data_IF_115111825146
#
_entry.id   IF_115111825146
#
_cell.length_a   1.000
_cell.length_b   1.000
_cell.length_c   1.000
_cell.angle_alpha   90.00
_cell.angle_beta   90.00
_cell.angle_gamma   90.00
#
_symmetry.space_group_name_H-M   'P 1'
#
loop_
_entity.id
_entity.type
_entity.pdbx_description
1 polymer ?
#
# COMPACT_ATOMS: atom_id res chain seq x y z
N UNK A 1 -5.63 -3.50 -11.54
CA UNK A 1 -5.54 -5.10 -11.00
C UNK A 1 -5.30 -5.93 -11.85
N UNK A 2 -5.66 -6.11 -13.06
CA UNK A 2 -5.79 -7.46 -13.48
C UNK A 2 -4.36 -8.50 -14.09
N UNK A 3 -3.30 -7.19 -13.93
CA UNK A 3 -2.25 -7.66 -14.33
C UNK A 3 -0.95 -8.16 -13.07
N UNK A 4 -1.69 -7.44 -11.60
CA UNK A 4 -1.41 -7.87 -10.39
C UNK A 4 -1.74 -9.04 -10.19
N UNK A 5 -3.69 -9.60 -10.70
CA UNK A 5 -3.94 -10.71 -10.35
C UNK A 5 -3.09 -11.88 -10.93
N UNK A 6 -3.03 -11.60 -12.16
CA UNK A 6 -2.73 -12.52 -13.37
C UNK A 6 -0.90 -13.25 -12.72
N UNK A 7 -0.13 -12.01 -12.48
CA UNK A 7 0.90 -12.39 -11.64
C UNK A 7 1.10 -13.40 -10.37
N UNK A 8 0.15 -12.74 -9.47
CA UNK A 8 -0.23 -13.50 -7.99
C UNK A 8 -0.61 -14.78 -8.30
N UNK A 9 -1.66 -15.01 -8.84
CA UNK A 9 -1.98 -16.63 -9.52
C UNK A 9 -0.80 -17.34 -10.31
N UNK A 10 0.00 -16.76 -11.56
CA UNK A 10 1.21 -17.68 -11.83
C UNK A 10 2.28 -17.99 -10.69
N UNK A 11 2.79 -17.14 -10.05
CA UNK A 11 3.30 -17.47 -8.75
C UNK A 11 2.77 -18.20 -7.61
N UNK A 12 1.41 -18.42 -7.73
CA UNK A 12 0.34 -19.03 -6.53
C UNK A 12 1.14 -20.17 -7.12
N UNK A 13 1.00 -20.76 -8.08
CA UNK A 13 0.81 -22.24 -8.83
C UNK A 13 3.02 -22.34 -8.75
N UNK A 14 3.57 -21.53 -8.83
CA UNK A 14 5.05 -22.16 -8.39
C UNK A 14 5.31 -22.40 -7.06
N UNK A 15 4.18 -21.38 -6.39
CA UNK A 15 4.48 -22.00 -4.61
C UNK A 15 4.13 -23.27 -4.60
N UNK A 16 3.26 -23.85 -5.37
CA UNK A 16 2.67 -25.27 -5.27
C UNK A 16 3.89 -26.65 -5.76
N UNK A 17 4.57 -26.07 -6.15
CA UNK A 17 6.03 -26.62 -6.88
C UNK A 17 7.23 -26.39 -6.27
N UNK A 18 7.50 -25.51 -5.58
CA UNK A 18 8.09 -24.97 -4.66
C UNK A 18 9.04 -24.34 -5.38
N UNK A 19 8.76 -23.78 -6.73
CA UNK A 19 9.50 -23.34 -7.55
C UNK A 19 9.39 -21.36 -7.61
N UNK A 20 8.81 -20.92 -6.99
CA UNK A 20 8.85 -19.94 -6.56
C UNK A 20 9.94 -18.60 -6.00
N UNK A 21 11.09 -18.90 -6.49
CA UNK A 21 12.17 -18.27 -6.28
C UNK A 21 12.32 -16.47 -6.97
N UNK A 22 11.58 -16.02 -7.25
CA UNK A 22 11.49 -14.47 -8.13
C UNK A 22 10.69 -13.80 -6.92
N UNK A 23 10.65 -12.47 -6.63
CA UNK A 23 9.99 -11.30 -5.93
C UNK A 23 9.75 -10.36 -7.27
N UNK A 24 8.63 -10.03 -7.33
CA UNK A 24 8.18 -8.75 -8.50
C UNK A 24 7.71 -7.47 -7.67
N UNK A 25 8.16 -6.44 -7.99
CA UNK A 25 8.08 -5.14 -7.81
C UNK A 25 7.32 -4.40 -9.02
N UNK A 26 5.96 -3.95 -8.57
CA UNK A 26 5.08 -3.18 -9.90
C UNK A 26 4.92 -1.64 -9.31
N UNK A 27 5.81 -0.62 -10.01
CA UNK A 27 6.02 0.68 -9.88
C UNK A 27 5.05 1.38 -10.77
N UNK A 28 4.11 2.06 -10.77
CA UNK A 28 3.49 2.63 -11.15
C UNK A 28 2.49 4.14 -10.61
N UNK A 29 1.71 4.62 -11.37
CA UNK A 29 0.63 5.60 -11.11
C UNK A 29 -0.71 5.09 -11.39
N UNK A 30 -1.77 5.48 -10.58
CA UNK A 30 -3.11 5.65 -11.42
C UNK A 30 -3.31 6.80 -11.94
N UNK A 31 -4.25 6.95 -12.36
CA UNK A 31 -5.40 7.78 -12.76
C UNK A 31 -6.49 8.21 -11.65
N UNK A 32 -6.82 9.23 -11.02
CA UNK A 32 -7.53 9.75 -9.94
C UNK A 32 -8.75 8.14 -9.63
N UNK A 33 -8.33 7.78 -8.28
CA UNK A 33 -9.66 6.63 -8.02
C UNK A 33 -9.12 6.67 -6.59
N UNK A 34 -10.32 5.97 -5.85
CA UNK A 34 -10.34 6.00 -4.51
C UNK A 34 -10.70 4.42 -4.40
N UNK A 35 -10.58 3.92 -3.82
CA UNK A 35 -10.01 2.34 -3.35
C UNK A 35 -10.50 2.30 -1.87
N UNK A 36 -11.60 1.32 -2.07
CA UNK A 36 -12.36 0.73 -0.17
C UNK A 36 -11.88 -0.39 0.14
N UNK A 37 -10.80 -0.60 1.30
CA UNK A 37 -10.46 -1.64 1.72
C UNK A 37 -10.82 -2.77 2.62
N UNK A 38 -11.03 -3.55 3.26
CA UNK A 38 -11.89 -4.67 3.84
C UNK A 38 -11.84 -3.90 5.38
N UNK A 39 -11.49 -3.05 5.56
CA UNK A 39 -12.27 -2.62 6.98
C UNK A 39 -13.35 -1.12 6.76
N UNK A 40 -12.81 -1.06 5.00
CA UNK A 40 -13.96 0.35 4.71
C UNK A 40 -15.70 -0.04 4.90
N UNK A 41 -16.04 1.06 5.37
CA UNK A 41 -17.57 1.60 4.72
C UNK A 41 -17.34 2.38 3.65
N UNK A 42 -18.73 3.00 3.38
CA UNK A 42 -18.85 3.82 2.21
C UNK A 42 -18.83 5.33 3.17
N UNK A 43 -19.53 4.68 4.40
CA UNK A 43 -19.67 6.01 5.56
C UNK A 43 -18.14 6.99 5.78
N UNK A 44 -16.94 6.01 5.30
CA UNK A 44 -15.84 6.81 5.26
C UNK A 44 -15.36 7.61 4.23
N UNK A 45 -16.88 7.56 3.04
CA UNK A 45 -16.40 8.10 2.52
C UNK A 45 -16.84 10.20 2.49
N UNK A 46 -15.86 11.28 2.45
CA UNK A 46 -16.77 12.48 2.48
C UNK A 46 -17.41 12.97 1.67
N UNK A 47 -17.71 12.27 0.64
CA UNK A 47 -19.05 12.52 -0.47
C UNK A 47 -19.93 11.32 -1.17
N UNK A 48 -21.04 11.50 -1.33
CA UNK A 48 -22.29 10.27 -1.83
C UNK A 48 -21.73 9.73 -3.08
N UNK A 49 -21.16 8.33 -2.76
CA UNK A 49 -20.85 7.38 -3.93
C UNK A 49 -21.91 7.63 -5.13
N UNK A 50 -22.98 7.85 -5.56
CA UNK A 50 -23.69 8.00 -6.53
C UNK A 50 -22.72 9.48 -7.38
N UNK A 51 -22.74 10.22 -6.51
CA UNK A 51 -21.93 11.98 -6.76
C UNK A 51 -20.35 11.81 -6.89
N UNK A 52 -19.92 10.41 -6.58
CA UNK A 52 -18.01 10.14 -6.46
C UNK A 52 -17.58 11.15 -7.27
N UNK A 53 -16.43 12.44 -7.31
CA UNK A 53 -15.96 12.44 -8.12
C UNK A 53 -14.93 12.22 -9.01
N UNK A 54 -14.49 10.57 -8.53
CA UNK A 54 -13.87 9.94 -9.37
C UNK A 54 -14.24 8.21 -9.20
N UNK A 55 -13.58 7.39 -9.42
CA UNK A 55 -14.20 6.06 -9.68
C UNK A 55 -14.01 5.29 -8.17
N UNK A 56 -14.81 4.77 -7.77
CA UNK A 56 -14.81 4.17 -6.50
C UNK A 56 -14.72 2.56 -6.70
N UNK A 57 -13.65 1.91 -6.32
CA UNK A 57 -13.40 0.02 -6.33
C UNK A 57 -13.31 -0.16 -4.74
N UNK A 58 -14.22 -1.04 -4.41
CA UNK A 58 -13.64 -1.81 -3.01
C UNK A 58 -12.57 -3.23 -3.56
N UNK A 59 -11.62 -3.48 -2.44
CA UNK A 59 -10.33 -4.05 -2.86
C UNK A 59 -10.38 -5.33 -1.88
N UNK A 60 -9.82 -5.64 -1.86
CA UNK A 60 -8.91 -6.73 -1.10
C UNK A 60 -8.05 -6.71 0.49
N UNK A 61 -7.31 -4.73 -0.01
CA UNK A 61 -6.23 -4.62 0.83
C UNK A 61 -6.65 -4.67 2.38
N UNK A 62 -5.77 -4.24 3.14
CA UNK A 62 -6.45 -3.64 4.41
C UNK A 62 -6.41 -2.88 4.55
N UNK A 63 -7.37 -2.25 5.49
CA UNK A 63 -7.09 -0.54 6.16
C UNK A 63 -9.22 0.00 5.76
N UNK A 64 -8.75 1.14 5.35
CA UNK A 64 -10.19 2.13 5.19
C UNK A 64 -9.95 2.19 3.76
N UNK A 65 -10.68 3.43 3.79
CA UNK A 65 -10.37 4.33 2.14
C UNK A 65 -9.25 4.93 2.12
N UNK A 66 -9.06 4.93 0.59
CA UNK A 66 -7.40 5.77 0.07
C UNK A 66 -8.07 6.29 -1.10
N UNK A 67 -7.06 7.31 -1.58
CA UNK A 67 -6.97 8.04 -2.87
C UNK A 67 -5.58 7.45 -3.69
N UNK A 68 -5.64 7.37 -5.12
CA UNK A 68 -4.39 7.66 -5.61
C UNK A 68 -4.92 8.13 -6.81
N UNK A 69 -3.78 8.72 -7.35
CA UNK A 69 -3.72 9.59 -8.38
C UNK A 69 -2.53 9.92 -8.78
N UNK A 70 -2.34 10.98 -10.27
CA UNK A 70 -1.17 11.59 -10.67
C UNK A 70 -0.14 12.56 -9.58
N UNK A 71 0.98 12.15 -9.73
CA UNK A 71 2.27 12.45 -8.65
C UNK A 71 2.39 11.56 -7.63
N UNK A 72 1.77 10.33 -7.33
CA UNK A 72 1.92 9.81 -6.47
C UNK A 72 2.27 8.37 -6.91
N UNK A 73 3.30 8.02 -6.04
CA UNK A 73 4.32 6.84 -6.61
C UNK A 73 3.70 5.67 -5.89
N UNK A 74 3.03 4.41 -6.65
CA UNK A 74 2.34 3.80 -6.20
C UNK A 74 2.86 2.20 -6.53
N UNK A 75 3.27 1.45 -5.52
CA UNK A 75 4.22 -0.12 -5.12
C UNK A 75 3.66 -0.83 -4.99
N UNK A 76 3.38 -2.17 -5.63
CA UNK A 76 2.45 -3.24 -5.44
C UNK A 76 3.73 -4.52 -5.51
N UNK A 77 4.85 -4.44 -4.32
CA UNK A 77 5.42 -5.81 -4.02
C UNK A 77 4.79 -7.27 -3.85
N UNK A 78 4.72 -8.18 -4.63
CA UNK A 78 4.53 -9.37 -4.44
C UNK A 78 6.30 -10.12 -4.29
N UNK A 79 5.77 -10.69 -3.36
CA UNK A 79 7.04 -11.03 -2.62
C UNK A 79 6.47 -12.45 -1.93
N UNK A 80 7.18 -13.71 -1.71
CA UNK A 80 6.99 -14.71 -1.02
C UNK A 80 7.61 -15.33 0.02
N UNK A 81 6.48 -14.79 1.55
CA UNK A 81 6.90 -14.58 2.63
C UNK A 81 7.40 -15.98 3.56
N UNK A 82 7.57 -17.16 2.78
CA UNK A 82 8.04 -18.39 3.15
C UNK A 82 9.55 -18.41 3.17
N UNK A 83 9.69 -17.58 2.11
CA UNK A 83 10.99 -17.83 2.24
C UNK A 83 11.99 -16.54 3.30
N UNK A 84 11.26 -16.18 3.62
CA UNK A 84 11.98 -14.98 4.88
C UNK A 84 10.89 -14.95 6.09
N UNK A 85 10.07 -14.21 6.18
CA UNK A 85 9.34 -14.59 7.66
C UNK A 85 7.81 -14.60 7.17
N UNK A 86 7.34 -15.60 7.59
CA UNK A 86 6.23 -15.67 7.30
C UNK A 86 4.93 -14.66 8.25
N UNK A 87 5.06 -13.44 8.72
CA UNK A 87 4.83 -12.65 9.13
C UNK A 87 4.41 -11.25 8.85
N UNK A 88 2.79 -10.83 8.65
CA UNK A 88 2.71 -9.98 7.96
C UNK A 88 2.70 -8.81 8.84
N UNK A 89 2.81 -8.46 9.88
CA UNK A 89 3.02 -7.41 10.52
C UNK A 89 5.03 -7.33 10.28
N UNK A 90 5.58 -8.01 10.34
CA UNK A 90 7.00 -7.68 10.53
C UNK A 90 7.44 -7.32 8.67
N UNK A 91 6.68 -7.64 7.65
CA UNK A 91 6.42 -7.50 6.33
C UNK A 91 6.05 -6.13 6.04
N UNK A 92 5.33 -5.58 6.55
CA UNK A 92 4.46 -4.14 6.94
C UNK A 92 5.58 -3.02 7.40
N UNK A 93 5.75 -3.94 8.96
CA UNK A 93 6.87 -2.89 9.45
C UNK A 93 8.33 -2.33 8.61
N UNK A 94 8.78 -3.90 7.27
CA UNK A 94 10.24 -3.89 6.53
C UNK A 94 9.63 -2.69 5.56
N UNK A 95 8.57 -2.60 5.12
CA UNK A 95 8.27 -1.74 3.96
C UNK A 95 7.67 -0.07 4.26
N UNK A 96 7.43 0.06 5.80
CA UNK A 96 7.50 1.01 6.14
C UNK A 96 9.11 1.67 6.25
N UNK A 97 9.65 0.60 6.66
CA UNK A 97 11.13 1.25 6.90
C UNK A 97 12.44 1.37 5.62
N UNK A 98 11.31 1.04 4.57
CA UNK A 98 12.25 1.02 3.13
C UNK A 98 11.70 2.54 3.15
N UNK A 99 10.60 2.86 3.09
CA UNK A 99 10.45 4.18 2.90
C UNK A 99 10.91 5.46 3.72
N UNK A 100 10.82 5.07 4.87
CA UNK A 100 11.82 6.15 6.23
C UNK A 100 13.29 6.35 5.45
N UNK A 101 13.88 5.04 5.21
CA UNK A 101 15.42 5.04 4.63
C UNK A 101 15.44 5.87 3.54
N UNK A 102 14.53 5.51 2.38
CA UNK A 102 14.32 6.69 1.31
C UNK A 102 14.12 8.11 1.19
N UNK A 103 13.04 8.30 2.02
CA UNK A 103 12.92 9.67 2.78
C UNK A 103 14.29 10.30 2.79
N UNK A 104 15.17 9.77 4.39
CA UNK A 104 16.00 10.19 4.63
C UNK A 104 16.87 10.43 4.02
N UNK A 105 17.48 9.21 3.25
CA UNK A 105 18.70 9.39 2.62
C UNK A 105 18.95 10.40 1.12
N UNK A 106 17.41 10.32 0.83
CA UNK A 106 17.31 10.90 -1.02
C UNK A 106 17.10 12.57 -0.27
N UNK A 107 16.05 12.96 0.32
CA UNK A 107 15.26 13.77 0.49
C UNK A 107 15.84 14.80 1.82
N UNK A 108 16.12 14.06 2.59
CA UNK A 108 16.69 14.48 4.17
C UNK A 108 15.63 14.92 4.73
N UNK A 109 14.14 13.88 4.24
CA UNK A 109 13.12 14.40 5.45
C UNK A 109 12.87 13.51 6.18
N UNK A 110 12.86 14.08 7.84
CA UNK A 110 12.46 12.84 9.00
C UNK A 110 11.08 12.28 8.99
N UNK A 111 10.99 10.83 9.08
CA UNK A 111 9.77 10.53 8.95
C UNK A 111 9.44 9.35 10.16
N UNK A 112 8.87 9.26 10.19
CA UNK A 112 8.72 7.94 11.63
C UNK A 112 7.33 7.24 11.46
N UNK A 113 7.19 6.18 12.15
CA UNK A 113 5.71 5.59 12.32
C UNK A 113 5.36 6.12 13.35
N UNK A 114 3.73 6.22 13.31
CA UNK A 114 2.64 6.24 14.42
C UNK A 114 2.41 5.50 15.15
N UNK A 115 2.38 5.11 16.42
CA UNK A 115 1.81 4.32 17.02
C UNK A 115 0.42 4.30 16.89
N UNK A 116 -0.30 2.79 17.04
CA UNK A 116 -1.83 2.15 16.48
C UNK A 116 -2.13 2.94 14.79
N UNK A 117 -1.09 3.31 14.44
CA UNK A 117 -1.17 4.10 12.69
C UNK A 117 -0.20 3.55 11.70
N UNK A 118 -0.59 2.14 10.70
CA UNK A 118 -0.13 1.80 9.97
C UNK A 118 0.14 2.74 8.56
N UNK A 119 1.79 3.07 8.31
CA UNK A 119 2.00 3.69 7.83
C UNK A 119 2.95 4.84 7.86
N UNK A 120 4.02 5.53 6.47
CA UNK A 120 4.87 6.37 7.45
C UNK A 120 4.44 7.70 7.67
N UNK A 121 4.77 8.56 8.44
CA UNK A 121 4.36 9.96 8.49
C UNK A 121 5.59 11.01 9.17
N UNK A 122 5.27 12.23 8.31
CA UNK A 122 5.74 13.58 8.50
C UNK A 122 5.64 14.69 9.04
N UNK A 123 6.26 15.36 10.67
CA UNK A 123 5.35 16.54 10.80
C UNK A 123 5.48 15.65 12.23
N UNK A 124 5.42 17.62 13.24
CA UNK A 124 5.66 17.14 14.83
C UNK A 124 5.01 17.15 15.51
N UNK A 125 3.32 17.59 14.89
CA UNK A 125 2.11 17.70 15.84
C UNK A 125 0.85 17.12 14.90
N UNK A 126 -0.45 16.86 15.68
CA UNK A 126 -1.60 16.03 15.13
C UNK A 126 -2.34 16.79 13.56
N UNK A 127 -2.09 18.55 14.17
CA UNK A 127 -2.33 19.15 12.94
C UNK A 127 -2.12 19.52 11.73
N UNK A 128 -0.88 18.89 11.76
CA UNK A 128 0.11 18.80 10.19
C UNK A 128 0.72 17.69 9.69
N UNK A 129 0.29 16.30 10.88
CA UNK A 129 0.69 15.24 9.87
C UNK A 129 0.57 14.85 8.45
N UNK A 130 1.25 14.45 7.76
CA UNK A 130 1.06 13.77 6.90
C UNK A 130 1.42 12.66 6.38
N UNK A 131 0.72 11.92 5.66
CA UNK A 131 0.72 10.41 5.61
C UNK A 131 1.31 10.03 4.29
N UNK A 132 2.78 9.77 3.94
CA UNK A 132 3.41 9.50 2.66
C UNK A 132 3.00 8.21 2.19
N UNK A 133 3.13 7.23 3.20
CA UNK A 133 2.59 6.01 2.75
C UNK A 133 1.33 5.29 3.39
N UNK A 134 0.95 4.85 2.66
CA UNK A 134 -0.79 3.70 2.96
C UNK A 134 -0.46 2.37 2.32
N UNK A 135 -1.10 1.42 2.93
CA UNK A 135 -0.68 -0.03 2.11
C UNK A 135 -2.06 -0.34 1.63
#
# INVERSE_FOLDING_TARGET
WSWQKSIVKERKALIERNEDFSDTLIILQHHPVYTLGTGSSEEYLNFNIKGAPYDVYRTEHGGEVTYHGPGQLVMYPIINLRYDKMDLHWYLRALEDVVIRVLSSTFSIKASRLEDFTGVWVGMFYKSMHQLFAV
#
